data_IF_623943669207
#
_entry.id   IF_623943669207
#
_cell.length_a   1.000
_cell.length_b   1.000
_cell.length_c   1.000
_cell.angle_alpha   90.00
_cell.angle_beta   90.00
_cell.angle_gamma   90.00
#
_symmetry.space_group_name_H-M   'P 1'
#
loop_
_entity.id
_entity.type
_entity.pdbx_description
1 polymer ?
#
# COMPACT_ATOMS: atom_id res chain seq x y z
N UNK A 1 24.38 11.96 -12.97
CA UNK A 1 23.40 11.55 -13.08
C UNK A 1 23.40 10.91 -14.49
N UNK A 2 23.68 9.23 -14.55
CA UNK A 2 23.85 8.37 -15.51
C UNK A 2 22.12 8.35 -15.94
N UNK A 3 21.97 7.84 -17.04
CA UNK A 3 19.99 7.60 -17.41
C UNK A 3 20.29 5.93 -16.91
N UNK A 4 20.92 5.34 -16.29
CA UNK A 4 20.41 4.14 -15.75
C UNK A 4 20.21 4.18 -14.51
N UNK A 5 20.37 5.41 -13.76
CA UNK A 5 20.55 5.41 -12.04
C UNK A 5 19.14 6.11 -12.10
N UNK A 6 18.59 6.82 -13.01
CA UNK A 6 17.27 7.00 -12.75
C UNK A 6 15.82 5.99 -13.21
N UNK A 7 16.26 4.75 -14.16
CA UNK A 7 15.38 3.85 -13.94
C UNK A 7 15.48 2.86 -13.16
N UNK A 8 16.21 2.55 -12.03
CA UNK A 8 16.38 1.69 -10.87
C UNK A 8 15.83 2.85 -10.05
N UNK A 9 16.17 4.04 -9.72
CA UNK A 9 15.21 4.72 -8.86
C UNK A 9 13.88 4.65 -9.07
N UNK A 10 13.16 5.06 -10.09
CA UNK A 10 11.61 4.52 -10.76
C UNK A 10 11.22 2.89 -10.46
N UNK A 11 11.86 2.22 -10.67
CA UNK A 11 11.72 1.08 -10.63
C UNK A 11 11.68 0.85 -8.86
N UNK A 12 12.41 0.99 -8.09
CA UNK A 12 12.35 0.78 -6.75
C UNK A 12 10.98 1.69 -5.71
N UNK A 13 10.65 2.79 -6.17
CA UNK A 13 9.84 3.34 -6.01
C UNK A 13 8.58 2.60 -6.43
N UNK A 14 8.09 1.99 -7.47
CA UNK A 14 7.24 1.79 -7.86
C UNK A 14 6.98 0.12 -7.42
N UNK A 15 8.06 -0.68 -7.21
CA UNK A 15 8.34 -1.67 -6.35
C UNK A 15 7.87 -1.65 -4.75
N UNK A 16 8.08 -0.69 -4.37
CA UNK A 16 7.97 -0.25 -2.62
C UNK A 16 6.59 0.18 -2.46
N UNK A 17 5.60 1.02 -3.82
CA UNK A 17 4.73 1.38 -3.69
C UNK A 17 3.67 -0.01 -3.81
N UNK A 18 3.71 -0.89 -4.57
CA UNK A 18 3.40 -1.80 -4.87
C UNK A 18 3.20 -3.00 -3.55
N UNK A 19 4.41 -3.18 -3.19
CA UNK A 19 4.80 -3.67 -2.20
C UNK A 19 3.93 -3.12 -0.63
N UNK A 20 3.65 -2.13 -0.63
CA UNK A 20 2.84 -1.52 0.02
C UNK A 20 1.24 -1.82 0.50
N UNK A 21 0.80 -1.57 -0.80
CA UNK A 21 -0.44 -1.91 -1.63
C UNK A 21 -0.83 -3.70 -0.77
N UNK A 22 -0.30 -4.64 -1.61
CA UNK A 22 -0.60 -5.84 -1.38
C UNK A 22 -0.24 -5.90 0.14
N UNK A 23 0.66 -5.48 1.04
CA UNK A 23 1.10 -5.77 2.57
C UNK A 23 -0.19 -5.05 3.44
N UNK A 24 -1.09 -3.29 2.99
CA UNK A 24 -1.74 -3.36 3.68
C UNK A 24 -2.96 -3.71 3.24
N UNK A 25 -3.44 -4.51 1.93
CA UNK A 25 -4.76 -5.30 1.48
C UNK A 25 -4.42 -6.36 2.17
N UNK A 26 -3.33 -7.14 2.28
CA UNK A 26 -3.27 -8.56 3.24
C UNK A 26 -3.69 -8.09 4.83
N UNK A 27 -3.03 -6.91 5.23
CA UNK A 27 -3.56 -6.96 6.31
C UNK A 27 -5.03 -6.14 6.58
N UNK A 28 -5.33 -5.50 5.94
CA UNK A 28 -7.43 -4.97 5.99
C UNK A 28 -8.05 -6.42 5.57
N UNK A 29 -7.70 -7.95 4.73
CA UNK A 29 -8.40 -8.59 4.99
C UNK A 29 -8.15 -10.05 5.96
N UNK A 30 -7.10 -9.88 5.76
CA UNK A 30 -6.41 -11.35 7.19
C UNK A 30 -6.93 -10.97 8.59
N UNK A 31 -6.70 -9.45 9.08
CA UNK A 31 -6.81 -9.39 10.38
C UNK A 31 -8.27 -8.78 11.01
N UNK A 32 -8.54 -8.06 11.83
CA UNK A 32 -9.26 -7.38 12.16
C UNK A 32 -8.70 -5.82 13.42
N UNK A 33 -7.00 -5.59 12.60
CA UNK A 33 -6.76 -4.40 12.96
C UNK A 33 -7.55 -2.89 12.30
N UNK A 34 -7.50 -2.28 13.18
CA UNK A 34 -8.44 -0.62 13.14
C UNK A 34 -6.82 -0.59 12.05
N UNK A 35 -7.61 0.88 11.20
CA UNK A 35 -6.73 1.65 10.12
C UNK A 35 -5.36 2.26 11.14
N UNK A 36 -5.33 2.77 12.25
CA UNK A 36 -3.97 3.27 12.86
C UNK A 36 -3.21 2.14 13.07
N UNK A 37 -3.62 0.86 13.42
CA UNK A 37 -2.79 -0.22 13.20
C UNK A 37 -2.25 -0.64 12.28
N UNK A 38 -2.76 -0.40 10.98
CA UNK A 38 -2.51 -1.60 9.75
C UNK A 38 -1.76 -0.07 9.06
N UNK A 39 -1.99 1.39 9.33
CA UNK A 39 -0.95 2.25 9.15
C UNK A 39 0.67 2.27 9.74
N UNK A 40 0.37 1.58 11.03
CA UNK A 40 1.65 1.39 12.20
C UNK A 40 2.47 0.38 11.25
N UNK A 41 2.31 -0.59 11.42
CA UNK A 41 3.20 -1.52 10.99
C UNK A 41 2.81 -1.41 9.22
N UNK A 42 2.46 -1.03 8.05
CA UNK A 42 3.05 -0.67 7.46
C UNK A 42 3.63 0.67 6.97
N UNK A 43 3.99 1.03 7.68
CA UNK A 43 4.97 2.85 7.65
C UNK A 43 4.26 3.67 6.88
N UNK A 44 2.67 4.05 6.44
CA UNK A 44 1.85 4.24 6.14
C UNK A 44 1.52 5.37 6.60
N UNK A 45 0.87 6.47 5.74
CA UNK A 45 -0.74 7.29 6.39
C UNK A 45 -1.75 6.40 6.41
N UNK A 46 -2.51 6.63 7.67
CA UNK A 46 -4.01 6.18 8.00
C UNK A 46 -4.71 6.48 6.80
N UNK A 47 -4.77 7.70 6.08
CA UNK A 47 -5.43 7.56 4.64
C UNK A 47 -4.71 6.82 3.36
N UNK A 48 -3.81 6.78 3.31
CA UNK A 48 -3.51 5.23 2.02
C UNK A 48 -4.29 4.11 2.82
N UNK A 49 -4.15 3.83 3.72
CA UNK A 49 -5.10 2.54 4.17
C UNK A 49 -6.28 2.93 4.20
N UNK A 50 -6.81 4.18 4.34
CA UNK A 50 -8.73 4.32 4.53
C UNK A 50 -8.89 4.27 2.45
N UNK A 51 -8.00 4.69 1.72
CA UNK A 51 -7.81 4.77 0.54
C UNK A 51 -7.73 3.28 -0.39
N UNK A 52 -7.27 2.55 0.32
CA UNK A 52 -7.06 1.08 -0.01
C UNK A 52 -8.53 0.36 0.44
N UNK A 53 -8.71 0.55 1.72
CA UNK A 53 -9.81 0.01 2.35
C UNK A 53 -11.11 0.24 1.72
N UNK A 54 -11.21 1.25 1.24
CA UNK A 54 -12.55 1.58 0.26
C UNK A 54 -12.51 1.55 -1.45
N UNK A 55 -11.20 1.47 -1.91
CA UNK A 55 -11.05 0.42 -3.21
C UNK A 55 -11.43 -1.14 -2.94
N UNK A 56 -11.14 -1.35 -1.68
CA UNK A 56 -11.44 -2.94 -1.50
C UNK A 56 -12.90 -3.30 -1.38
N UNK A 57 -13.62 -2.41 -1.09
CA UNK A 57 -14.67 -2.44 -0.55
C UNK A 57 -15.93 -2.14 -1.97
N UNK A 58 -15.48 -1.29 -2.89
CA UNK A 58 -15.57 -0.87 -4.12
C UNK A 58 -15.93 -2.34 -5.24
N UNK A 59 -14.44 -3.00 -5.08
CA UNK A 59 -13.87 -4.06 -5.69
C UNK A 59 -14.92 -5.40 -5.43
N UNK A 60 -15.43 -5.38 -4.51
CA UNK A 60 -16.06 -6.23 -4.06
C UNK A 60 -18.12 -6.54 -3.82
N UNK A 61 -17.69 -5.40 -4.17
CA UNK A 61 -19.48 -4.90 -4.46
C UNK A 61 -20.01 -5.52 -6.02
N UNK A 62 -19.28 -6.83 -7.09
CA UNK A 62 -19.56 -7.10 -7.79
C UNK A 62 -20.29 -8.78 -8.10
#
# INVERSE_FOLDING_TARGET
MSTYEMLLETGEKRGNEKKNIDFVTNLILDTDFGDQKIASLATVSIEFVRKIRASLAKKQKI
#
